data_IF_817121729401
#
_entry.id   IF_817121729401
#
_cell.length_a   1.000
_cell.length_b   1.000
_cell.length_c   1.000
_cell.angle_alpha   90.00
_cell.angle_beta   90.00
_cell.angle_gamma   90.00
#
_symmetry.space_group_name_H-M   'P 1'
#
loop_
_entity.id
_entity.type
_entity.pdbx_description
1 polymer ?
#
# COMPACT_ATOMS: atom_id res chain seq x y z
N UNK A 1 5.81 3.66 19.71
CA UNK A 1 6.54 3.44 20.43
C UNK A 1 6.12 5.66 21.23
N UNK A 2 5.57 5.97 22.25
CA UNK A 2 4.86 7.01 22.86
C UNK A 2 6.20 8.20 22.73
N UNK A 3 7.14 7.49 23.45
CA UNK A 3 8.70 8.36 23.84
C UNK A 3 8.97 8.67 22.54
N UNK A 4 9.16 8.48 21.54
CA UNK A 4 9.78 8.91 19.97
C UNK A 4 8.51 9.34 19.43
N UNK A 5 7.20 8.91 19.75
CA UNK A 5 5.95 9.73 18.82
C UNK A 5 4.74 10.12 19.95
N UNK A 6 5.20 10.98 20.33
CA UNK A 6 4.18 11.43 21.35
C UNK A 6 2.91 12.13 20.95
N UNK A 7 2.75 12.42 19.89
CA UNK A 7 1.62 12.91 19.21
C UNK A 7 1.09 11.85 18.09
N UNK A 8 1.72 10.40 18.59
CA UNK A 8 0.62 9.39 17.77
C UNK A 8 -0.42 8.59 19.42
N UNK A 9 -1.61 9.30 19.15
CA UNK A 9 -2.61 8.92 20.36
C UNK A 9 -3.62 8.37 19.68
N UNK A 10 -4.78 7.69 20.42
CA UNK A 10 -5.74 7.11 19.47
C UNK A 10 -6.86 8.05 18.72
N UNK A 11 -6.83 9.36 18.96
CA UNK A 11 -7.39 10.05 17.74
C UNK A 11 -6.85 10.06 16.74
N UNK A 12 -5.50 10.77 16.57
CA UNK A 12 -5.05 10.47 15.55
C UNK A 12 -4.92 9.10 14.90
N UNK A 13 -4.85 8.19 15.81
CA UNK A 13 -5.10 6.60 15.12
C UNK A 13 -6.42 6.19 14.47
N UNK A 14 -7.81 7.20 15.12
CA UNK A 14 -8.57 7.00 14.83
C UNK A 14 -9.00 7.53 13.01
N UNK A 15 -8.53 8.81 13.19
CA UNK A 15 -8.32 9.76 12.23
C UNK A 15 -7.54 9.22 10.88
N UNK A 16 -6.82 8.15 11.28
CA UNK A 16 -5.84 7.89 10.25
C UNK A 16 -6.72 6.70 9.62
N UNK A 17 -7.51 5.59 10.28
CA UNK A 17 -8.50 4.83 9.78
C UNK A 17 -9.63 5.36 8.91
N UNK A 18 -10.18 6.53 9.63
CA UNK A 18 -11.09 7.01 9.16
C UNK A 18 -10.73 7.84 7.86
N UNK A 19 -9.64 8.23 7.50
CA UNK A 19 -9.25 8.54 6.04
C UNK A 19 -9.37 7.84 5.36
N UNK A 20 -8.73 6.56 5.52
CA UNK A 20 -8.72 5.12 4.42
C UNK A 20 -10.40 4.60 4.42
N UNK A 21 -11.24 4.91 5.30
CA UNK A 21 -12.26 4.25 5.37
C UNK A 21 -13.70 4.85 4.12
N UNK A 22 -12.99 6.74 4.13
CA UNK A 22 -13.78 7.14 3.35
C UNK A 22 -13.11 7.19 2.36
N UNK A 23 -11.89 7.49 2.36
CA UNK A 23 -11.12 7.38 1.01
C UNK A 23 -11.76 6.19 0.45
N UNK A 24 -11.98 5.40 0.50
CA UNK A 24 -12.18 3.50 -0.07
C UNK A 24 -14.26 4.13 -0.37
N UNK A 25 -14.78 4.06 0.46
CA UNK A 25 -16.05 4.88 0.21
C UNK A 25 -16.19 5.72 -1.08
N UNK A 26 -15.78 6.82 -1.14
CA UNK A 26 -15.55 7.53 -2.30
C UNK A 26 -15.14 6.93 -3.64
N UNK A 27 -14.51 6.23 -3.38
CA UNK A 27 -14.22 5.63 -4.92
C UNK A 27 -15.08 4.35 -5.31
N UNK A 28 -15.92 3.70 -3.98
CA UNK A 28 -16.86 2.61 -4.47
C UNK A 28 -18.17 3.96 -4.64
N UNK A 29 -18.55 4.87 -4.26
CA UNK A 29 -19.65 5.21 -4.17
C UNK A 29 -20.17 6.04 -5.11
N UNK A 30 -19.11 6.56 -5.99
CA UNK A 30 -18.88 7.49 -6.81
C UNK A 30 -18.84 6.87 -8.30
N UNK A 31 -18.40 5.43 -8.44
CA UNK A 31 -17.94 4.55 -9.48
C UNK A 31 -16.48 5.45 -9.72
N UNK A 32 -15.81 5.15 -9.17
CA UNK A 32 -14.12 5.81 -9.63
C UNK A 32 -13.58 4.88 -10.24
N UNK A 33 -12.62 5.37 -11.14
CA UNK A 33 -11.46 4.01 -11.30
C UNK A 33 -11.35 3.31 -9.95
N UNK A 34 -10.92 2.04 -9.96
CA UNK A 34 -10.03 1.46 -9.31
C UNK A 34 -8.52 2.00 -9.06
N UNK A 35 -8.16 2.54 -9.96
CA UNK A 35 -6.92 3.14 -10.15
C UNK A 35 -6.82 4.41 -8.95
N UNK A 36 -7.93 5.34 -8.86
CA UNK A 36 -7.67 5.84 -7.87
C UNK A 36 -7.35 5.70 -6.07
N UNK A 37 -7.28 4.25 -6.05
CA UNK A 37 -7.12 3.29 -5.34
C UNK A 37 -5.23 3.69 -4.83
N UNK A 38 -4.53 3.49 -6.13
CA UNK A 38 -2.89 4.09 -6.12
C UNK A 38 -2.56 5.59 -6.34
N UNK A 39 -3.45 6.22 -6.95
CA UNK A 39 -2.65 7.40 -7.25
C UNK A 39 -3.79 8.34 -7.39
N UNK A 40 -4.83 9.42 -6.35
CA UNK A 40 -5.43 9.87 -6.18
C UNK A 40 -5.06 11.43 -6.35
N UNK A 41 -5.68 12.55 -6.76
CA UNK A 41 -5.48 13.93 -6.29
C UNK A 41 -6.16 14.61 -5.32
N UNK A 42 -6.92 13.55 -4.61
CA UNK A 42 -7.51 13.64 -3.09
C UNK A 42 -7.56 12.78 -1.96
N UNK A 43 -7.68 13.59 -0.57
CA UNK A 43 -8.16 12.92 0.32
C UNK A 43 -9.04 13.52 1.40
N UNK A 44 -9.35 12.48 2.16
CA UNK A 44 -10.24 12.77 3.29
C UNK A 44 -9.74 13.22 4.79
N UNK A 45 -9.65 14.85 5.14
CA UNK A 45 -8.86 15.01 6.20
C UNK A 45 -9.95 16.23 7.53
N UNK A 46 -9.84 15.64 8.47
CA UNK A 46 -9.94 16.43 9.86
C UNK A 46 -8.58 17.49 10.22
N UNK A 47 -9.00 17.96 11.09
CA UNK A 47 -7.87 19.18 11.31
C UNK A 47 -6.81 18.49 11.79
N UNK A 48 -7.45 17.28 13.52
CA UNK A 48 -6.42 16.70 13.36
C UNK A 48 -5.12 15.60 12.63
N UNK A 49 -5.70 15.22 11.64
CA UNK A 49 -5.01 14.60 10.58
C UNK A 49 -4.15 15.58 9.30
N UNK A 50 -4.88 16.87 9.25
CA UNK A 50 -4.21 18.08 8.75
C UNK A 50 -3.00 18.65 9.27
N UNK A 51 -3.23 18.75 10.23
CA UNK A 51 -1.98 19.29 11.15
C UNK A 51 -0.61 18.03 11.11
N UNK A 52 -1.22 16.69 11.14
CA UNK A 52 -0.04 15.50 11.43
C UNK A 52 0.30 15.40 9.70
N UNK A 53 -0.37 15.65 8.73
CA UNK A 53 0.34 15.86 7.28
C UNK A 53 1.18 17.31 7.33
N UNK A 54 0.42 18.14 7.51
CA UNK A 54 0.94 19.73 7.30
C UNK A 54 0.14 20.09 6.10
N UNK A 55 -0.77 20.02 6.33
CA UNK A 55 -1.77 20.30 5.09
C UNK A 55 -2.96 21.24 5.01
N UNK A 56 -2.55 22.30 4.43
CA UNK A 56 -3.86 23.53 4.34
C UNK A 56 -4.99 22.57 3.21
N UNK A 57 -6.04 23.66 3.86
CA UNK A 57 -7.06 23.69 2.14
C UNK A 57 -6.16 24.33 1.32
N UNK A 58 -7.15 24.01 -0.31
CA UNK A 58 -6.74 24.71 -1.46
C UNK A 58 -6.36 26.25 -1.23
N UNK A 59 -7.04 27.20 -0.37
CA UNK A 59 -7.51 28.20 -0.59
C UNK A 59 -6.27 29.16 0.78
N UNK A 60 -5.82 28.00 1.38
CA UNK A 60 -3.98 28.21 2.18
C UNK A 60 -4.81 28.56 3.44
N UNK A 61 -6.39 28.33 4.24
CA UNK A 61 -6.50 28.26 5.50
C UNK A 61 -6.60 27.10 6.17
N UNK A 62 -6.12 26.89 7.30
CA UNK A 62 -6.54 25.57 8.28
C UNK A 62 -7.51 24.97 7.84
N UNK A 63 -6.72 23.70 7.82
CA UNK A 63 -8.62 22.39 8.13
C UNK A 63 -9.20 22.82 9.70
N UNK A 64 -10.34 22.46 10.33
CA UNK A 64 -10.67 23.33 11.65
C UNK A 64 -11.75 22.01 11.82
N UNK A 65 -11.80 21.57 12.93
CA UNK A 65 -12.73 20.38 13.89
C UNK A 65 -12.37 19.33 13.25
N UNK A 66 -13.60 18.23 13.98
CA UNK A 66 -13.19 17.04 14.05
C UNK A 66 -13.98 16.40 12.77
N UNK A 67 -14.83 16.77 12.15
CA UNK A 67 -15.25 16.92 10.64
C UNK A 67 -14.49 16.37 9.26
N UNK A 68 -14.60 15.49 8.73
CA UNK A 68 -14.14 14.73 8.02
C UNK A 68 -14.55 15.66 6.76
N UNK A 69 -13.66 16.19 5.53
CA UNK A 69 -13.82 16.53 4.28
C UNK A 69 -12.88 16.71 3.42
N UNK A 70 -12.83 16.50 2.19
CA UNK A 70 -12.13 16.56 0.85
C UNK A 70 -11.74 17.10 0.37
N UNK A 71 -10.21 17.46 0.49
CA UNK A 71 -8.69 18.12 0.13
C UNK A 71 -8.59 17.61 -0.85
N UNK A 72 -8.35 18.73 -1.53
CA UNK A 72 -7.44 18.00 -3.02
C UNK A 72 -5.90 18.10 -2.91
N UNK A 73 -4.88 17.63 -3.24
CA UNK A 73 -3.66 17.29 -3.12
C UNK A 73 -2.82 17.73 -4.58
N UNK A 74 -2.51 18.89 -4.43
CA UNK A 74 -2.30 19.12 -6.25
C UNK A 74 -0.81 18.46 -6.25
N UNK A 75 -0.28 18.91 -5.02
CA UNK A 75 1.10 18.31 -5.24
C UNK A 75 1.82 17.08 -5.29
N UNK A 76 0.76 16.05 -5.45
CA UNK A 76 0.66 14.86 -5.64
C UNK A 76 2.12 14.20 -4.22
N UNK A 77 2.15 15.14 -2.90
CA UNK A 77 3.16 14.08 -2.51
C UNK A 77 2.33 12.87 -1.79
N UNK A 78 1.14 13.35 -1.28
CA UNK A 78 0.40 12.02 -0.81
C UNK A 78 -0.86 12.09 -2.19
N UNK A 79 -1.73 11.23 -1.55
CA UNK A 79 -3.07 10.66 -2.61
C UNK A 79 -2.57 9.02 -2.99
N UNK A 80 -3.77 8.13 -2.63
CA UNK A 80 -4.01 6.74 -2.89
C UNK A 80 -3.58 6.17 -1.67
N UNK A 81 -3.98 4.81 -1.29
CA UNK A 81 -3.74 4.62 0.08
C UNK A 81 -2.14 4.07 0.23
N UNK A 82 -1.38 4.05 -0.91
CA UNK A 82 0.55 3.43 -0.21
C UNK A 82 0.55 5.25 0.51
N UNK A 83 0.34 6.07 0.20
CA UNK A 83 0.65 7.38 0.94
C UNK A 83 -0.46 7.73 2.09
N UNK A 84 -1.00 6.97 2.82
CA UNK A 84 -1.96 7.09 3.92
C UNK A 84 -1.30 6.93 4.88
N UNK A 85 -0.86 7.54 6.01
CA UNK A 85 -0.64 7.33 7.52
C UNK A 85 -1.17 6.05 7.88
N UNK A 86 -2.16 5.43 7.95
CA UNK A 86 -3.20 4.34 8.06
C UNK A 86 -1.85 3.24 7.75
N UNK A 87 -1.56 3.48 6.30
CA UNK A 87 -0.92 1.96 5.68
C UNK A 87 0.40 2.36 6.14
N UNK A 88 1.32 3.25 5.94
CA UNK A 88 2.63 3.93 6.33
C UNK A 88 3.08 2.92 7.79
N UNK A 89 1.83 3.82 9.03
CA UNK A 89 1.86 3.28 10.07
C UNK A 89 1.98 1.52 10.65
N UNK A 90 0.95 0.78 9.86
CA UNK A 90 0.86 -0.73 10.14
C UNK A 90 2.02 -1.24 9.37
N UNK A 91 3.16 -0.88 8.60
CA UNK A 91 4.23 -1.33 7.69
C UNK A 91 5.73 -0.75 8.36
N UNK A 92 5.81 -0.20 9.60
CA UNK A 92 6.81 0.51 10.29
C UNK A 92 6.92 -0.29 11.42
N UNK A 93 7.82 -0.31 11.74
CA UNK A 93 8.48 -0.72 13.28
C UNK A 93 7.87 0.33 14.40
N UNK A 94 7.54 -0.29 15.64
CA UNK A 94 6.75 0.87 16.68
C UNK A 94 8.30 2.17 16.50
N UNK A 95 9.26 1.79 16.62
CA UNK A 95 10.40 2.85 16.72
C UNK A 95 11.28 3.82 15.78
N UNK A 96 10.77 3.19 14.28
CA UNK A 96 11.32 3.26 13.38
C UNK A 96 10.45 2.94 11.76
N UNK A 97 11.15 3.60 10.75
CA UNK A 97 10.24 3.44 9.41
C UNK A 97 10.75 1.63 9.20
N UNK A 98 9.96 0.72 7.90
CA UNK A 98 10.44 -0.66 7.90
C UNK A 98 10.63 -0.16 5.85
N UNK A 99 11.75 -0.08 5.67
CA UNK A 99 11.68 -0.08 3.76
C UNK A 99 11.29 -1.29 3.42
N UNK A 100 11.71 -2.54 4.49
CA UNK A 100 11.42 -4.11 3.88
C UNK A 100 10.10 -3.92 3.77
N UNK A 101 9.04 -3.94 5.18
CA UNK A 101 7.67 -3.99 5.36
C UNK A 101 6.79 -3.45 4.40
N UNK A 102 7.22 -2.23 4.03
CA UNK A 102 6.57 -1.28 2.81
C UNK A 102 6.46 -1.89 1.86
N UNK A 103 7.82 -1.99 1.34
CA UNK A 103 7.98 -2.63 0.24
C UNK A 103 7.27 -3.87 -0.07
N UNK A 104 7.51 -5.21 0.14
CA UNK A 104 6.54 -5.96 0.68
C UNK A 104 5.14 -5.68 0.80
N UNK A 105 4.62 -5.11 1.62
CA UNK A 105 3.06 -4.47 1.79
C UNK A 105 2.57 -4.40 -0.17
N UNK A 106 3.30 -3.18 -0.51
CA UNK A 106 3.30 -2.96 -1.58
C UNK A 106 3.27 -3.90 -2.78
N UNK A 107 4.51 -4.91 -2.91
CA UNK A 107 4.23 -6.07 -3.77
C UNK A 107 3.47 -7.01 -3.28
N UNK A 108 2.75 -7.50 -2.36
CA UNK A 108 1.89 -8.42 -2.16
C UNK A 108 0.61 -7.82 -2.21
N UNK A 109 0.31 -6.89 -1.56
CA UNK A 109 -1.21 -6.07 -1.64
C UNK A 109 -1.59 -5.24 -2.31
N UNK A 110 -0.82 -4.76 -3.21
CA UNK A 110 -0.86 -3.97 -4.33
C UNK A 110 -0.62 -4.52 -5.69
N UNK A 111 0.39 -4.98 -6.20
CA UNK A 111 0.92 -5.76 -7.41
C UNK A 111 0.23 -7.04 -7.33
N UNK A 112 -0.08 -8.31 -6.14
CA UNK A 112 -0.22 -9.40 -6.43
C UNK A 112 1.16 -10.32 -6.67
N UNK A 113 2.10 -9.51 -6.21
CA UNK A 113 3.82 -10.20 -6.60
C UNK A 113 4.30 -10.33 -5.28
N UNK A 114 3.98 -11.25 -4.36
CA UNK A 114 4.64 -11.61 -3.39
C UNK A 114 6.03 -12.22 -3.42
N UNK A 115 7.33 -11.75 -2.38
CA UNK A 115 8.47 -12.11 -2.59
C UNK A 115 8.45 -13.39 -1.67
N UNK A 116 9.37 -14.38 -1.94
CA UNK A 116 9.74 -15.47 -1.15
C UNK A 116 9.86 -15.35 0.03
N UNK A 117 9.45 -16.27 1.08
CA UNK A 117 9.81 -16.39 2.38
C UNK A 117 10.60 -16.31 2.29
N UNK A 118 11.37 -15.62 3.71
CA UNK A 118 12.98 -15.68 3.95
C UNK A 118 13.67 -17.16 4.37
N UNK A 119 14.87 -17.49 3.94
CA UNK A 119 15.20 -18.50 4.29
C UNK A 119 14.60 -18.56 6.06
N UNK A 120 14.96 -19.91 6.81
CA UNK A 120 14.96 -20.00 8.31
C UNK A 120 15.94 -19.19 9.81
N UNK A 121 16.76 -19.41 8.72
CA UNK A 121 17.88 -17.85 9.46
C UNK A 121 18.28 -17.40 9.57
N UNK A 122 17.68 -16.03 8.82
CA UNK A 122 17.62 -14.56 8.38
C UNK A 122 17.61 -13.93 10.14
N UNK A 123 18.28 -13.31 10.47
CA UNK A 123 18.53 -12.40 11.96
C UNK A 123 17.86 -11.22 11.34
N UNK A 124 17.01 -10.55 12.27
CA UNK A 124 16.16 -9.16 12.00
C UNK A 124 17.48 -8.57 11.98
N UNK A 125 17.12 -7.10 10.98
CA UNK A 125 17.85 -6.04 11.79
C UNK A 125 18.17 -5.11 12.95
N UNK A 126 18.73 -5.33 13.32
CA UNK A 126 19.38 -5.05 14.52
C UNK A 126 18.47 -3.57 14.85
N UNK A 127 17.74 -3.35 16.19
CA UNK A 127 17.05 -2.03 16.33
C UNK A 127 17.98 -1.13 17.69
N UNK A 128 19.25 -1.77 18.04
CA UNK A 128 19.39 -0.66 19.05
C UNK A 128 19.85 0.68 18.48
N UNK A 129 20.14 1.65 19.77
CA UNK A 129 20.64 2.74 19.37
C UNK A 129 21.86 2.99 18.76
N UNK A 130 22.87 2.16 19.17
CA UNK A 130 24.41 2.22 18.33
C UNK A 130 23.99 1.69 16.82
N UNK A 131 22.93 1.26 16.03
CA UNK A 131 22.76 0.91 14.81
C UNK A 131 22.04 2.24 14.45
N UNK A 132 22.04 2.80 14.81
CA UNK A 132 21.43 4.44 14.34
C UNK A 132 22.47 4.84 14.10
N UNK A 133 23.38 5.41 15.27
CA UNK A 133 24.66 5.78 14.78
C UNK A 133 25.52 5.42 13.37
N UNK A 134 25.58 4.18 13.25
CA UNK A 134 26.55 3.82 12.21
C UNK A 134 26.51 4.06 10.82
N UNK A 135 25.50 5.01 10.10
CA UNK A 135 25.01 5.33 8.88
C UNK A 135 23.30 5.06 8.69
N UNK A 136 22.73 5.90 7.68
CA UNK A 136 21.79 5.66 7.32
C UNK A 136 20.65 4.61 6.80
N UNK A 137 19.79 4.72 6.97
CA UNK A 137 18.88 3.67 6.85
C UNK A 137 19.50 2.37 5.62
N UNK A 138 19.63 3.34 4.34
CA UNK A 138 19.60 2.50 3.22
C UNK A 138 20.93 1.77 3.57
N UNK A 139 22.32 2.80 3.66
CA UNK A 139 23.51 2.52 3.98
C UNK A 139 23.68 0.94 4.96
N UNK A 140 22.69 0.91 5.62
CA UNK A 140 23.09 -0.28 6.87
C UNK A 140 21.92 -1.25 6.05
N UNK A 141 21.40 -1.34 4.85
CA UNK A 141 20.21 -2.22 4.50
C UNK A 141 21.12 -2.71 2.94
N UNK A 142 21.96 -1.89 2.68
CA UNK A 142 23.48 -2.46 1.44
C UNK A 142 24.11 -2.91 2.14
N UNK A 143 24.58 -2.87 3.22
CA UNK A 143 25.40 -3.91 4.04
C UNK A 143 24.82 -5.55 4.14
N UNK A 144 23.61 -5.35 4.57
CA UNK A 144 22.92 -6.64 4.72
C UNK A 144 22.93 -7.27 3.36
N UNK A 145 22.69 -6.74 2.62
CA UNK A 145 22.37 -7.06 1.26
C UNK A 145 23.45 -7.63 0.24
N UNK A 146 24.87 -7.88 0.62
CA UNK A 146 25.99 -7.97 0.46
C UNK A 146 26.05 -9.60 0.21
N UNK A 147 25.05 -10.20 1.02
CA UNK A 147 25.24 -11.78 1.08
C UNK A 147 24.27 -11.55 -0.17
N UNK A 148 24.49 -12.96 -0.93
CA UNK A 148 23.99 -12.86 -2.41
C UNK A 148 22.80 -13.73 -1.91
N UNK A 149 22.60 -14.73 -0.78
CA UNK A 149 21.37 -15.46 -0.76
C UNK A 149 19.83 -14.33 -0.32
N UNK A 150 20.64 -12.82 0.51
CA UNK A 150 19.48 -11.74 0.96
C UNK A 150 19.18 -10.82 -0.94
N UNK A 151 20.17 -10.96 -1.51
CA UNK A 151 19.92 -9.84 -2.23
C UNK A 151 18.84 -9.99 -3.54
N UNK A 152 18.45 -11.33 -3.87
CA UNK A 152 17.56 -11.76 -4.76
C UNK A 152 15.82 -10.60 -4.33
N UNK A 153 15.48 -11.07 -3.12
CA UNK A 153 14.19 -11.24 -2.43
C UNK A 153 14.02 -9.44 -2.05
N UNK A 154 15.35 -9.21 -1.66
CA UNK A 154 15.31 -7.66 -1.19
C UNK A 154 15.88 -6.09 -2.35
N UNK A 155 16.28 -6.75 -3.81
CA UNK A 155 16.46 -5.75 -4.93
C UNK A 155 15.10 -5.10 -4.98
N UNK A 156 14.21 -5.59 -5.46
CA UNK A 156 13.08 -4.80 -5.78
C UNK A 156 11.92 -4.07 -4.43
N UNK A 157 11.87 -4.99 -3.27
CA UNK A 157 11.27 -5.21 -2.44
C UNK A 157 11.92 -4.11 -1.39
N UNK A 158 12.91 -3.56 -1.30
CA UNK A 158 13.42 -2.69 -0.53
C UNK A 158 13.84 -1.37 -1.38
N UNK A 159 13.65 -1.39 -3.12
CA UNK A 159 13.32 -0.03 -3.87
C UNK A 159 12.15 0.61 -3.78
N UNK A 160 11.21 -0.62 -3.64
CA UNK A 160 10.01 -0.05 -3.70
C UNK A 160 10.01 1.15 -2.18
N UNK A 161 10.31 0.17 -1.11
CA UNK A 161 10.11 0.81 0.58
C UNK A 161 11.09 2.04 0.44
N UNK A 162 12.26 2.32 0.34
CA UNK A 162 12.63 3.65 -0.15
C UNK A 162 12.28 4.70 -0.65
N UNK A 163 11.36 4.44 -1.19
CA UNK A 163 10.51 5.54 -2.13
C UNK A 163 9.05 5.89 -1.12
N UNK A 164 8.98 5.33 -0.01
CA UNK A 164 8.49 6.00 1.00
C UNK A 164 9.16 6.50 2.74
N UNK A 165 10.33 6.68 2.35
CA UNK A 165 11.36 6.91 3.48
C UNK A 165 10.99 8.51 3.87
N UNK A 166 10.69 9.37 3.20
CA UNK A 166 10.11 10.49 3.44
C UNK A 166 8.97 10.52 4.08
N UNK A 167 8.44 9.50 4.40
CA UNK A 167 7.27 9.39 5.54
C UNK A 167 8.03 8.73 6.53
N UNK A 168 8.01 9.25 7.83
CA UNK A 168 8.23 8.28 8.97
C UNK A 168 7.42 7.70 9.49
N UNK A 169 7.39 7.03 10.27
CA UNK A 169 6.79 5.41 11.24
C UNK A 169 5.50 5.69 11.51
N UNK A 170 5.13 6.58 12.09
CA UNK A 170 3.54 7.19 11.70
C UNK A 170 2.96 7.98 10.11
N UNK A 171 3.70 8.53 9.56
CA UNK A 171 3.19 8.37 8.34
C UNK A 171 3.51 10.35 8.15
N UNK A 172 3.95 10.98 8.83
CA UNK A 172 4.39 12.38 8.91
C UNK A 172 5.12 12.92 7.69
N UNK A 173 5.29 13.80 7.10
CA UNK A 173 6.07 13.84 5.68
C UNK A 173 7.40 14.20 6.45
N UNK A 174 8.82 13.94 6.04
CA UNK A 174 10.18 14.26 6.22
C UNK A 174 11.44 14.08 5.79
N UNK A 175 12.26 15.18 5.34
CA UNK A 175 13.10 15.09 4.21
C UNK A 175 14.44 14.68 4.71
N UNK A 176 14.64 14.65 6.26
CA UNK A 176 15.55 13.64 6.88
C UNK A 176 15.53 12.75 7.97
N UNK A 177 16.19 11.92 8.25
CA UNK A 177 16.59 10.80 8.90
C UNK A 177 17.65 11.08 9.86
N UNK A 178 16.97 11.58 11.14
CA UNK A 178 17.88 12.32 12.20
C UNK A 178 19.21 13.39 11.19
N UNK A 179 20.57 12.96 11.46
CA UNK A 179 21.01 14.09 10.46
C UNK A 179 21.33 13.44 9.07
N UNK A 180 20.77 12.49 8.58
CA UNK A 180 20.90 11.94 6.82
C UNK A 180 19.48 12.22 6.79
N UNK A 181 20.49 12.79 5.60
CA UNK A 181 19.33 13.41 3.73
C UNK A 181 18.79 11.71 3.69
N UNK A 182 17.28 11.90 3.47
CA UNK A 182 16.70 10.64 2.82
C UNK A 182 16.84 10.65 1.33
N UNK A 183 17.74 9.52 1.00
CA UNK A 183 17.32 9.00 -0.60
C UNK A 183 16.25 8.32 -1.06
N UNK A 184 14.89 8.65 -1.81
CA UNK A 184 14.03 7.63 -1.87
C UNK A 184 14.40 7.09 -3.42
N UNK A 185 15.54 7.10 -3.61
CA UNK A 185 15.18 7.02 -5.47
C UNK A 185 15.56 4.82 -5.18
N UNK A 186 14.75 4.58 -6.47
CA UNK A 186 14.47 3.26 -6.31
C UNK A 186 14.25 2.58 -7.92
N UNK A 187 14.73 1.44 -7.89
CA UNK A 187 14.60 0.65 -9.34
C UNK A 187 14.11 -0.24 -9.38
N UNK A 188 12.49 -0.84 -10.64
CA UNK A 188 12.18 -2.04 -10.77
C UNK A 188 13.60 -2.98 -11.40
N UNK A 189 13.02 -4.22 -11.51
CA UNK A 189 13.87 -5.71 -11.84
C UNK A 189 13.88 -5.07 -13.45
N UNK A 190 13.14 -4.63 -13.78
CA UNK A 190 13.26 -3.79 -15.66
C UNK A 190 13.65 -2.71 -15.48
N UNK A 191 14.32 -1.63 -14.83
CA UNK A 191 15.50 -1.03 -14.95
C UNK A 191 14.88 0.62 -14.86
N UNK A 192 13.19 0.23 -15.00
CA UNK A 192 12.28 1.70 -14.62
C UNK A 192 12.67 2.38 -12.81
N UNK A 193 13.81 3.33 -13.37
CA UNK A 193 13.65 4.26 -12.03
C UNK A 193 12.88 5.35 -11.65
N UNK A 194 12.18 5.38 -10.38
CA UNK A 194 11.78 6.38 -9.50
C UNK A 194 12.53 6.93 -8.70
N UNK A 195 12.35 8.19 -8.19
CA UNK A 195 12.25 8.69 -6.84
C UNK A 195 11.09 9.38 -5.72
N UNK A 196 11.25 8.57 -4.87
CA UNK A 196 10.04 8.82 -4.14
C UNK A 196 8.90 8.53 -4.38
N UNK A 197 7.45 8.41 -3.41
CA UNK A 197 5.95 7.89 -3.36
C UNK A 197 5.36 8.73 -4.67
N UNK A 198 6.31 9.21 -4.84
CA UNK A 198 4.84 10.10 -6.28
C UNK A 198 5.57 9.64 -7.68
N UNK A 199 7.02 9.55 -8.10
CA UNK A 199 6.84 8.57 -9.00
C UNK A 199 6.61 7.16 -9.09
N UNK A 200 6.55 6.42 -7.85
CA UNK A 200 6.23 5.36 -7.86
C UNK A 200 4.75 5.14 -8.16
N UNK A 201 3.95 5.76 -7.24
CA UNK A 201 2.88 5.55 -7.92
C UNK A 201 2.14 5.94 -9.30
N UNK A 202 2.94 7.09 -9.31
CA UNK A 202 2.53 6.88 -11.32
C UNK A 202 3.05 5.48 -12.14
N UNK A 203 4.35 5.16 -11.92
CA UNK A 203 4.69 3.94 -12.47
C UNK A 203 3.11 2.64 -12.14
N UNK A 204 3.25 2.61 -10.95
CA UNK A 204 2.23 1.19 -10.30
C UNK A 204 0.61 2.04 -11.40
N UNK A 205 0.44 3.41 -11.43
CA UNK A 205 -1.05 3.26 -12.19
C UNK A 205 -1.30 3.21 -13.61
N UNK A 206 0.29 3.40 -13.79
CA UNK A 206 0.54 2.87 -16.05
C UNK A 206 0.65 1.34 -15.70
N UNK A 207 0.92 0.71 -14.91
CA UNK A 207 0.90 -0.80 -14.33
C UNK A 207 -0.21 -1.72 -14.09
N UNK A 208 -1.80 -1.14 -14.91
CA UNK A 208 -3.04 -1.61 -14.55
C UNK A 208 -3.40 -2.70 -14.27
N UNK A 209 -2.63 -3.72 -14.76
CA UNK A 209 -2.97 -4.77 -15.11
C UNK A 209 -3.12 -5.41 -13.77
N UNK A 210 -1.45 -5.90 -13.34
CA UNK A 210 -0.77 -6.41 -11.65
C UNK A 210 -2.05 -5.75 -11.08
N UNK A 211 -2.73 -4.46 -10.60
CA UNK A 211 -2.95 -4.04 -9.73
C UNK A 211 -4.52 -4.78 -9.87
N UNK A 212 -5.16 -4.47 -10.80
CA UNK A 212 -6.62 -4.51 -11.16
C UNK A 212 -6.83 -6.37 -10.77
N UNK A 213 -5.73 -7.04 -11.24
CA UNK A 213 -5.61 -8.34 -10.84
C UNK A 213 -5.81 -8.76 -9.21
N UNK A 214 -4.73 -8.39 -8.86
CA UNK A 214 -4.55 -8.66 -7.11
C UNK A 214 -6.04 -8.10 -6.51
N UNK A 215 -6.20 -6.71 -6.75
CA UNK A 215 -7.35 -6.36 -6.44
C UNK A 215 -8.56 -7.27 -6.82
N UNK A 216 -9.16 -7.79 -7.80
CA UNK A 216 -10.14 -8.71 -8.30
C UNK A 216 -10.12 -9.74 -7.44
N UNK A 217 -8.97 -10.41 -7.06
CA UNK A 217 -8.54 -11.64 -6.41
C UNK A 217 -8.70 -11.42 -4.98
N UNK A 218 -8.29 -10.32 -4.41
CA UNK A 218 -8.60 -9.97 -3.00
C UNK A 218 -10.41 -9.83 -2.96
N UNK A 219 -11.27 -8.98 -3.65
CA UNK A 219 -12.76 -9.25 -4.13
C UNK A 219 -13.30 -9.94 -3.99
N UNK A 220 -12.79 -11.08 -4.91
CA UNK A 220 -13.22 -12.27 -5.16
C UNK A 220 -13.13 -13.03 -3.92
N UNK A 221 -12.09 -13.07 -3.42
CA UNK A 221 -12.11 -13.82 -2.15
C UNK A 221 -12.64 -13.65 -0.72
N UNK A 222 -13.00 -12.20 -0.76
CA UNK A 222 -14.07 -11.74 0.60
C UNK A 222 -15.24 -11.85 -0.08
N UNK A 223 -15.80 -11.92 -1.56
CA UNK A 223 -17.21 -12.72 -1.78
C UNK A 223 -17.52 -13.75 -1.51
N UNK A 224 -16.29 -14.47 -1.43
CA UNK A 224 -16.72 -16.03 -1.59
C UNK A 224 -16.40 -16.56 -0.38
N UNK A 225 -15.70 -15.73 0.83
CA UNK A 225 -15.58 -16.49 2.01
C UNK A 225 -14.20 -17.64 1.89
N UNK A 226 -13.23 -17.41 0.78
CA UNK A 226 -12.33 -18.72 1.10
C UNK A 226 -11.21 -17.56 -0.29
N UNK A 227 -10.22 -18.29 -0.18
CA UNK A 227 -9.49 -18.26 -1.22
C UNK A 227 -9.34 -18.05 -2.58
N UNK A 228 -8.91 -17.82 -3.32
CA UNK A 228 -8.84 -17.69 -4.72
C UNK A 228 -8.06 -19.53 -5.19
N UNK A 229 -8.48 -20.03 -5.82
CA UNK A 229 -8.38 -21.45 -6.37
C UNK A 229 -7.57 -21.32 -7.74
N UNK A 230 -6.60 -21.92 -8.05
CA UNK A 230 -6.49 -22.38 -9.96
C UNK A 230 -7.35 -22.25 -10.52
N UNK A 231 -8.51 -23.13 -10.49
CA UNK A 231 -9.88 -23.16 -10.86
C UNK A 231 -10.52 -21.50 -11.43
N UNK A 232 -9.91 -20.60 -10.17
CA UNK A 232 -10.80 -19.37 -10.40
C UNK A 232 -9.74 -18.10 -11.52
N UNK A 233 -8.89 -18.91 -11.63
CA UNK A 233 -7.78 -18.27 -12.45
C UNK A 233 -8.57 -17.66 -13.97
N UNK A 234 -9.17 -18.25 -14.77
CA UNK A 234 -9.54 -17.84 -15.67
C UNK A 234 -11.11 -16.67 -15.83
N UNK A 235 -11.50 -16.64 -14.31
CA UNK A 235 -12.50 -15.77 -13.83
C UNK A 235 -11.82 -14.41 -13.72
N UNK A 236 -10.81 -14.85 -12.99
CA UNK A 236 -10.12 -13.36 -12.68
C UNK A 236 -9.57 -12.54 -13.90
N UNK A 237 -8.75 -13.19 -15.01
CA UNK A 237 -8.33 -12.80 -15.97
C UNK A 237 -9.79 -12.16 -16.99
N UNK A 238 -11.09 -12.64 -17.32
CA UNK A 238 -12.15 -12.55 -17.79
C UNK A 238 -12.32 -11.10 -16.96
N UNK A 239 -12.38 -10.81 -15.74
CA UNK A 239 -12.71 -9.49 -15.02
C UNK A 239 -11.70 -8.44 -15.16
N UNK A 240 -10.64 -9.12 -14.95
CA UNK A 240 -9.21 -7.87 -15.65
C UNK A 240 -10.21 -7.56 -17.01
N UNK A 241 -9.35 -8.10 -17.97
CA UNK A 241 -10.14 -7.87 -19.25
C UNK A 241 -11.30 -6.97 -19.63
N UNK A 242 -12.49 -7.35 -18.37
CA UNK A 242 -13.47 -6.10 -18.76
C UNK A 242 -13.49 -5.06 -17.98
N UNK A 243 -12.85 -4.96 -16.65
CA UNK A 243 -12.24 -3.79 -16.14
C UNK A 243 -11.76 -2.27 -17.19
N UNK A 244 -10.70 -3.28 -17.56
CA UNK A 244 -9.81 -2.57 -18.77
C UNK A 244 -10.80 -1.68 -19.95
N UNK A 245 -11.57 -2.70 -20.39
CA UNK A 245 -12.69 -1.92 -21.48
C UNK A 245 -13.66 -1.18 -20.86
N UNK A 246 -13.72 -0.87 -19.51
CA UNK A 246 -14.82 -0.21 -18.90
C UNK A 246 -13.75 0.73 -17.94
N UNK A 247 -13.10 1.37 -18.03
CA UNK A 247 -12.17 2.58 -17.60
C UNK A 247 -11.74 2.01 -16.34
N UNK A 248 -11.91 0.55 -15.95
CA UNK A 248 -11.35 0.34 -14.34
C UNK A 248 -12.74 0.71 -12.93
N UNK A 249 -13.87 1.06 -13.84
CA UNK A 249 -15.00 1.54 -12.92
C UNK A 249 -15.48 -0.05 -11.66
N UNK A 250 -15.42 1.05 -10.59
CA UNK A 250 -15.45 -0.08 -9.50
C UNK A 250 -17.20 -0.81 -9.62
N UNK A 251 -17.77 -0.12 -9.91
CA UNK A 251 -19.28 -1.08 -9.96
C UNK A 251 -19.08 -1.85 -11.47
N UNK A 252 -17.75 -1.82 -11.71
CA UNK A 252 -17.54 -2.96 -12.86
C UNK A 252 -16.95 -4.07 -12.27
N UNK A 253 -16.24 -3.70 -11.44
CA UNK A 253 -15.26 -5.64 -10.97
C UNK A 253 -16.76 -5.80 -9.68
N UNK A 254 -17.12 -4.98 -9.03
CA UNK A 254 -18.51 -5.81 -8.37
C UNK A 254 -19.57 -6.00 -9.04
N UNK A 255 -19.97 -5.88 -10.58
CA UNK A 255 -20.75 -6.85 -10.89
C UNK A 255 -20.23 -8.04 -11.71
N UNK A 256 -19.11 -8.00 -12.30
CA UNK A 256 -18.37 -9.08 -12.98
C UNK A 256 -17.74 -9.95 -12.06
N UNK A 257 -17.86 -9.67 -10.61
CA UNK A 257 -18.07 -10.63 -9.29
C UNK A 257 -19.18 -11.38 -8.56
N UNK A 258 -20.43 -10.44 -9.10
CA UNK A 258 -21.42 -10.99 -8.61
C UNK A 258 -22.10 -11.87 -9.72
N UNK A 259 -21.97 -11.95 -11.52
CA UNK A 259 -22.14 -12.35 -12.26
C UNK A 259 -21.40 -13.66 -12.49
N UNK A 260 -20.00 -13.94 -11.47
CA UNK A 260 -18.92 -14.97 -11.65
C UNK A 260 -19.35 -15.81 -10.96
N UNK A 261 -19.39 -17.61 -11.84
CA UNK A 261 -19.74 -18.89 -11.57
C UNK A 261 -18.97 -19.16 -10.24
N UNK A 262 -17.97 -18.62 -9.52
CA UNK A 262 -17.76 -19.25 -8.26
C UNK A 262 -18.67 -18.69 -7.62
N UNK A 263 -19.14 -17.33 -7.79
CA UNK A 263 -20.13 -16.26 -6.74
C UNK A 263 -21.54 -16.80 -6.77
N UNK A 264 -21.68 -17.23 -7.92
CA UNK A 264 -23.38 -17.50 -8.17
C UNK A 264 -23.38 -19.27 -7.77
N UNK A 265 -22.61 -20.41 -8.23
CA UNK A 265 -22.88 -22.15 -8.31
C UNK A 265 -21.30 -22.04 -6.93
N UNK A 266 -22.42 -23.44 -6.19
CA UNK A 266 -21.26 -23.67 -5.18
C UNK A 266 -21.19 -25.56 -5.70
N UNK A 267 -20.40 -25.86 -5.68
CA UNK A 267 -20.12 -27.23 -5.31
C UNK A 267 -20.81 -28.37 -4.60
N UNK A 268 -22.16 -29.16 -4.93
CA UNK A 268 -22.30 -29.99 -4.19
C UNK A 268 -21.73 -30.58 -3.15
N UNK A 269 -21.52 -31.08 -2.06
CA UNK A 269 -21.28 -32.35 -1.24
C UNK A 269 -21.20 -33.28 -2.29
N UNK A 270 -19.47 -33.70 -2.76
CA UNK A 270 -19.74 -35.22 -2.98
C UNK A 270 -20.50 -36.14 -2.28
N UNK A 271 -21.27 -36.61 -2.68
CA UNK A 271 -22.10 -37.85 -2.46
C UNK A 271 -21.18 -39.13 -2.23
N UNK A 272 -20.85 -39.77 -1.07
CA UNK A 272 -19.77 -41.32 -1.13
C UNK A 272 -20.05 -42.01 -2.02
N UNK A 273 -21.17 -42.00 -2.96
CA UNK A 273 -21.84 -42.45 -4.00
C UNK A 273 -20.63 -42.52 -4.90
N UNK A 274 -19.99 -41.55 -5.42
CA UNK A 274 -18.94 -41.54 -6.23
C UNK A 274 -17.51 -42.13 -6.33
N UNK A 275 -17.53 -42.69 -5.39
CA UNK A 275 -16.15 -43.08 -5.38
C UNK A 275 -15.89 -44.84 -4.65
N UNK A 276 -17.30 -45.48 -5.99
CA UNK A 276 -16.94 -46.90 -5.94
C UNK A 276 -16.47 -47.47 -7.26
#
# INVERSE_FOLDING_TARGET
DGVMFPNFDDRLRAAMLEETSLFFESVMREDRSIMDLIDADYTFLNERLANHYGINAPDGEPIVGDAFRRVSLPERQRGGLLTQASVLTVTSNPTRTSPVKRGRWALEQILGEPPPPPPPDVPDLPEDEQAVSSGSIRERMEMHRKNPACANCHREMDAIGFAFENYDAIGAYREKDGRFEIDPAGEFADGTRFRGAQDLKRIIAQRRTPFARCLTEKMLTYALGRGTESYDRPVVERIVGTLEANEYRFSTLVAEIVKSDPFRKRRGAATLADAE
#
